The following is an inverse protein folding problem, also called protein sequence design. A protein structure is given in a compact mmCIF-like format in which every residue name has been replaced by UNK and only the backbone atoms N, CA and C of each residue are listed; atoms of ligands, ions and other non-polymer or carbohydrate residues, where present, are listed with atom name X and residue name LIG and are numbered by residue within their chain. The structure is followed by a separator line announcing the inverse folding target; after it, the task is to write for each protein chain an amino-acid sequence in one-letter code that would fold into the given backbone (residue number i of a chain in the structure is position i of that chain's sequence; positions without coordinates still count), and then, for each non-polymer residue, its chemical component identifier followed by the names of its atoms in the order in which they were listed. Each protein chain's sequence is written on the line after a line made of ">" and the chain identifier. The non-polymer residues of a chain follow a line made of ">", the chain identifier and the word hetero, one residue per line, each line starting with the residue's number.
data_IF_253472663688
#
_entry.id   IF_253472663688
#
_cell.length_a   1.000
_cell.length_b   1.000
_cell.length_c   1.000
_cell.angle_alpha   90.00
_cell.angle_beta   90.00
_cell.angle_gamma   90.00
#
_symmetry.space_group_name_H-M   'P 1'
#
loop_
_entity.id
_entity.type
_entity.pdbx_description
1 polymer ?
#
# COMPACT_ATOMS: atom_id res chain seq x y z
N UNK A 1 -20.09 4.19 -20.04
CA UNK A 1 -19.49 4.60 -19.42
C UNK A 1 -19.31 4.72 -19.24
N UNK A 2 -19.05 4.46 -18.68
CA UNK A 2 -18.59 4.90 -17.80
C UNK A 2 -17.59 4.93 -17.19
N UNK A 3 -17.68 4.63 -17.45
CA UNK A 3 -16.54 5.20 -17.33
C UNK A 3 -15.96 5.86 -16.20
N UNK A 4 -16.51 6.05 -16.25
CA UNK A 4 -16.24 7.16 -14.82
C UNK A 4 -15.46 7.10 -13.94
N UNK A 5 -16.04 5.16 -14.13
CA UNK A 5 -15.68 4.84 -12.61
C UNK A 5 -13.66 5.13 -13.06
N UNK A 6 -13.01 4.86 -14.39
CA UNK A 6 -12.18 4.71 -14.14
C UNK A 6 -11.42 5.90 -14.42
N UNK A 7 -12.50 6.77 -13.33
CA UNK A 7 -11.47 8.13 -13.72
C UNK A 7 -10.94 7.92 -11.69
N UNK A 8 -11.66 6.87 -11.10
CA UNK A 8 -11.01 6.65 -9.68
C UNK A 8 -9.10 6.96 -9.58
N UNK A 9 -8.41 6.73 -9.05
CA UNK A 9 -7.28 7.53 -8.57
C UNK A 9 -6.60 6.33 -8.86
N UNK A 10 -6.11 5.68 -9.67
CA UNK A 10 -5.27 4.59 -10.26
C UNK A 10 -3.77 4.79 -10.00
N UNK A 11 -3.05 4.08 -9.39
CA UNK A 11 -2.04 3.80 -8.94
C UNK A 11 -1.18 2.42 -8.74
N UNK A 12 0.23 2.80 -8.55
CA UNK A 12 1.12 1.55 -8.75
C UNK A 12 1.48 1.54 -7.35
N UNK A 13 1.49 -0.03 -6.39
CA UNK A 13 1.96 -0.37 -5.36
C UNK A 13 3.13 -0.92 -5.61
N UNK A 14 4.11 -1.07 -4.84
CA UNK A 14 5.48 -1.74 -4.80
C UNK A 14 5.56 -2.23 -3.34
N UNK A 15 5.38 -3.95 -3.24
CA UNK A 15 5.59 -4.71 -1.75
C UNK A 15 6.74 -5.18 -2.04
N UNK A 16 7.13 -5.03 -0.89
CA UNK A 16 8.66 -5.70 -0.78
C UNK A 16 8.73 -7.12 -0.35
N UNK A 17 9.73 -7.93 -1.22
CA UNK A 17 9.66 -9.68 -1.07
C UNK A 17 9.45 -10.30 -0.03
N UNK A 18 9.18 -9.73 1.25
CA UNK A 18 8.93 -10.11 2.60
C UNK A 18 7.58 -10.65 2.53
N UNK A 19 6.44 -9.25 2.04
CA UNK A 19 5.78 -9.80 2.33
C UNK A 19 4.63 -10.44 1.00
N UNK A 20 5.49 -10.41 -0.31
CA UNK A 20 5.48 -11.22 -1.03
C UNK A 20 5.35 -12.60 -0.65
N UNK A 21 6.04 -13.11 -0.09
CA UNK A 21 6.35 -14.18 0.65
C UNK A 21 5.25 -14.98 1.37
N UNK A 22 5.03 -13.94 2.29
CA UNK A 22 4.12 -14.36 3.22
C UNK A 22 2.34 -14.02 2.93
N UNK A 23 2.57 -13.72 1.47
CA UNK A 23 0.75 -13.60 0.99
C UNK A 23 0.96 -14.70 -0.60
N UNK A 24 0.72 -15.55 -0.48
CA UNK A 24 0.96 -16.09 -1.60
C UNK A 24 -0.22 -15.87 -3.06
N UNK A 25 0.71 -15.73 -3.87
CA UNK A 25 -0.48 -14.99 -5.15
C UNK A 25 -0.31 -13.50 -4.86
N UNK A 26 0.26 -12.61 -4.29
CA UNK A 26 0.95 -11.32 -4.31
C UNK A 26 1.78 -11.00 -5.13
N UNK A 27 2.18 -10.01 -5.71
CA UNK A 27 3.04 -9.63 -6.68
C UNK A 27 3.66 -8.48 -5.67
N UNK A 28 5.07 -7.67 -6.40
CA UNK A 28 5.89 -7.19 -6.23
C UNK A 28 5.16 -5.63 -6.41
N UNK A 29 4.47 -5.80 -7.77
CA UNK A 29 4.20 -4.78 -8.42
C UNK A 29 2.51 -5.16 -8.50
N UNK A 30 1.91 -4.19 -7.77
CA UNK A 30 -0.11 -4.45 -7.62
C UNK A 30 -0.59 -2.71 -7.98
N UNK A 31 -1.17 -3.01 -9.38
CA UNK A 31 -1.84 -1.73 -9.64
C UNK A 31 -3.36 -1.81 -8.85
N UNK A 32 -3.72 -0.74 -8.61
CA UNK A 32 -5.15 -0.48 -8.10
C UNK A 32 -5.41 1.14 -7.96
N UNK A 33 -6.89 0.98 -7.78
CA UNK A 33 -7.40 2.37 -7.53
C UNK A 33 -7.83 2.70 -5.92
N UNK A 34 -6.84 3.56 -5.76
CA UNK A 34 -6.80 4.12 -4.02
C UNK A 34 -6.47 5.47 -3.96
N UNK A 35 -7.50 6.57 -3.27
CA UNK A 35 -7.39 7.98 -3.17
C UNK A 35 -6.14 7.83 -1.82
N UNK A 36 -6.36 7.33 -0.57
CA UNK A 36 -5.78 7.88 0.40
C UNK A 36 -4.63 6.21 0.68
N UNK A 37 -3.70 6.16 1.50
CA UNK A 37 -2.54 5.44 1.76
C UNK A 37 -4.02 4.31 2.68
N UNK A 38 -4.83 4.91 3.52
CA UNK A 38 -5.62 3.92 3.76
C UNK A 38 -6.36 3.34 2.80
N UNK A 39 -7.05 3.84 2.26
CA UNK A 39 -7.69 3.46 0.99
C UNK A 39 -6.76 2.22 0.29
N UNK A 40 -5.98 1.91 0.18
CA UNK A 40 -4.71 1.50 -0.26
C UNK A 40 -4.39 0.16 0.37
N UNK A 41 -4.27 0.35 1.56
CA UNK A 41 -4.44 -0.75 2.49
C UNK A 41 -5.30 -1.35 2.81
N UNK A 42 -6.51 -0.84 2.82
CA UNK A 42 -7.97 -2.01 2.92
C UNK A 42 -8.10 -2.20 1.88
N UNK A 43 -7.50 -1.88 0.28
CA UNK A 43 -8.04 -2.48 -0.93
C UNK A 43 -6.71 -3.82 -1.01
N UNK A 44 -5.59 -3.77 -0.33
CA UNK A 44 -4.76 -4.84 -0.60
C UNK A 44 -5.46 -6.01 0.53
N UNK A 45 -6.04 -5.55 1.67
CA UNK A 45 -6.45 -6.19 2.80
C UNK A 45 -7.82 -7.23 2.27
N UNK A 46 -8.24 -6.73 1.18
CA UNK A 46 -9.52 -7.04 0.05
C UNK A 46 -8.72 -8.27 -0.87
N UNK A 47 -8.08 -7.80 -0.88
CA UNK A 47 -6.97 -8.93 -2.14
C UNK A 47 -6.07 -9.64 -1.45
N UNK A 48 -5.77 -9.96 -0.64
CA UNK A 48 -5.16 -10.80 0.51
C UNK A 48 -5.04 -10.60 1.74
N UNK A 49 -6.05 -11.62 2.47
CA UNK A 49 -6.62 -11.04 3.93
C UNK A 49 -5.14 -11.69 4.32
N UNK A 50 -4.88 -10.58 5.79
CA UNK A 50 -3.95 -10.47 6.79
C UNK A 50 -3.18 -9.32 6.03
N UNK A 51 -3.01 -8.85 5.13
CA UNK A 51 -1.70 -7.45 4.93
C UNK A 51 -2.04 -6.23 5.86
N UNK A 52 -3.16 -5.89 6.22
CA UNK A 52 -3.59 -4.67 6.45
C UNK A 52 -2.71 -5.45 8.34
N UNK A 53 -2.95 -6.24 8.64
CA UNK A 53 -2.55 -6.09 9.75
C UNK A 53 -0.41 -6.39 9.85
N UNK A 54 -0.30 -6.57 8.55
CA UNK A 54 1.06 -6.53 8.40
C UNK A 54 1.47 -5.02 8.44
N UNK A 55 0.92 -4.35 7.95
CA UNK A 55 1.23 -2.95 7.57
C UNK A 55 0.91 -1.96 8.51
N UNK A 56 -0.58 -2.46 9.19
CA UNK A 56 -0.81 -1.20 10.66
C UNK A 56 -1.06 -1.98 11.84
N UNK A 57 -1.00 -1.06 12.90
CA UNK A 57 -1.42 -1.67 14.26
C UNK A 57 -2.44 -1.26 14.69
N UNK A 58 -3.19 -1.74 15.78
CA UNK A 58 -4.39 -1.61 16.19
C UNK A 58 -4.65 -0.12 16.49
N UNK A 59 -3.52 0.74 16.18
CA UNK A 59 -4.22 2.36 16.81
C UNK A 59 -5.22 3.07 15.96
N UNK A 60 -5.42 2.93 14.64
CA UNK A 60 -4.42 2.27 13.47
C UNK A 60 -3.57 3.54 13.04
N UNK A 61 -2.49 2.96 13.26
CA UNK A 61 -1.30 3.64 12.23
C UNK A 61 -0.32 2.49 11.76
N UNK A 62 0.49 3.18 10.75
CA UNK A 62 1.10 2.07 9.89
C UNK A 62 2.27 1.89 11.00
N UNK A 63 2.59 0.26 11.23
CA UNK A 63 3.38 -0.46 12.21
C UNK A 63 5.33 0.28 11.70
N UNK A 64 5.95 0.34 13.10
CA UNK A 64 7.12 1.54 13.08
C UNK A 64 7.96 0.47 12.05
N UNK A 65 8.07 -0.51 11.94
CA UNK A 65 8.93 -1.02 10.70
C UNK A 65 8.82 -1.04 9.35
N UNK A 66 7.37 -0.36 9.00
CA UNK A 66 6.88 -0.58 7.86
C UNK A 66 7.33 1.36 7.39
N UNK A 67 7.94 1.18 6.14
CA UNK A 67 7.58 2.89 5.70
C UNK A 67 7.26 2.90 3.98
N UNK A 68 6.57 4.14 4.11
CA UNK A 68 5.84 4.17 2.50
C UNK A 68 5.93 5.74 2.66
N UNK A 69 6.72 5.33 1.14
CA UNK A 69 6.66 6.62 0.25
C UNK A 69 6.16 6.69 -1.26
N UNK A 70 5.48 8.06 -1.14
CA UNK A 70 4.56 8.19 -2.38
C UNK A 70 5.51 9.10 -3.25
N UNK A 71 6.32 8.61 -4.37
CA UNK A 71 6.92 10.17 -5.83
C UNK A 71 8.02 10.63 -4.22
N UNK A 72 9.08 9.19 -3.19
CA UNK A 72 10.02 10.29 -2.62
C UNK A 72 9.25 10.48 -1.35
N UNK A 73 8.48 10.66 -0.89
CA UNK A 73 8.10 11.82 0.28
C UNK A 73 7.07 10.11 1.02
N UNK A 74 7.71 10.43 2.49
CA UNK A 74 7.66 9.62 3.24
C UNK A 74 6.05 9.82 3.60
N UNK A 75 4.60 8.76 3.86
CA UNK A 75 3.73 8.99 3.71
C UNK A 75 2.78 8.41 5.48
N UNK A 76 2.14 8.33 5.24
CA UNK A 76 1.07 8.12 6.79
C UNK A 76 -0.21 7.71 6.06
N UNK A 77 -0.57 6.89 6.82
CA UNK A 77 -2.32 6.28 6.80
C UNK A 77 -2.98 6.94 6.21
N UNK A 78 -3.11 8.71 6.21
CA UNK A 78 -4.08 9.50 5.91
C UNK A 78 -3.70 10.16 4.49
N UNK A 79 -2.33 10.15 4.37
CA UNK A 79 -1.72 10.35 3.18
C UNK A 79 -2.30 10.50 2.31
N UNK A 80 -3.01 11.28 1.04
CA UNK A 80 -3.06 11.58 -0.17
C UNK A 80 -2.53 10.94 -0.89
N UNK A 81 -3.23 9.88 -2.30
CA UNK A 81 -1.99 9.79 -3.39
C UNK A 81 -2.43 10.19 -4.10
N UNK A 82 -1.64 10.95 -5.26
CA UNK A 82 -2.20 11.53 -6.40
C UNK A 82 -2.43 10.50 -7.52
N UNK A 83 -2.77 10.39 -8.36
CA UNK A 83 -3.60 9.88 -9.34
C UNK A 83 -2.25 9.56 -10.45
N UNK A 84 -1.98 8.18 -10.55
CA UNK A 84 -0.56 7.63 -11.36
C UNK A 84 0.52 7.49 -10.61
N UNK A 85 0.72 7.49 -9.29
CA UNK A 85 1.63 7.59 -8.27
C UNK A 85 2.05 6.23 -7.49
N UNK A 86 3.04 6.04 -7.92
CA UNK A 86 3.81 4.99 -7.10
C UNK A 86 3.91 4.99 -5.64
N UNK A 87 3.87 3.84 -5.13
CA UNK A 87 4.04 3.78 -3.61
C UNK A 87 4.92 2.84 -3.21
N UNK A 88 5.65 3.19 -2.54
CA UNK A 88 6.77 1.98 -2.30
C UNK A 88 6.87 1.26 -0.77
N UNK A 89 6.23 0.43 -0.54
CA UNK A 89 6.36 -0.28 0.51
C UNK A 89 7.33 -0.55 1.14
N UNK A 90 7.97 -0.31 2.20
CA UNK A 90 9.18 -0.72 2.33
C UNK A 90 9.36 -1.41 3.34
N UNK A 91 10.09 -2.47 4.19
CA UNK A 91 10.15 -2.81 5.48
C UNK A 91 11.58 -2.19 6.00
N UNK A 92 11.89 -1.89 7.55
CA UNK A 92 12.99 -1.09 7.71
C UNK A 92 13.60 -2.61 8.54
N UNK A 93 14.88 -2.68 8.08
CA UNK A 93 15.72 -3.67 8.33
C UNK A 93 16.48 -3.68 9.67
N UNK A 94 16.11 -3.94 10.91
CA UNK A 94 16.45 -3.92 11.76
C UNK A 94 17.31 -4.32 12.11
N UNK A 95 18.59 -3.45 11.90
CA UNK A 95 19.82 -4.02 11.81
C UNK A 95 20.08 -3.91 12.95
N UNK A 96 19.89 -3.76 12.59
CA UNK A 96 20.61 -3.40 13.04
C UNK A 96 20.65 -4.17 13.65
#
# INVERSE_FOLDING_TARGET
>A
MMSVTESANAIVVRLPAILVDLFPGSRRRVEMNAATVEEMVDELERLWPGMRDRLCDSTPAIRRHINLFIEGDKAKLDTPIPQGAKVFVLTAISGG
#
